data_IF_774344174069
#
_entry.id   IF_774344174069
#
_cell.length_a   1.000
_cell.length_b   1.000
_cell.length_c   1.000
_cell.angle_alpha   90.00
_cell.angle_beta   90.00
_cell.angle_gamma   90.00
#
_symmetry.space_group_name_H-M   'P 1'
#
loop_
_entity.id
_entity.type
_entity.pdbx_description
1 polymer ?
#
# COMPACT_ATOMS: atom_id res chain seq x y z
N UNK A 1 15.14 4.21 -5.34
CA UNK A 1 14.33 3.62 -4.40
C UNK A 1 13.20 4.19 -4.79
N UNK A 2 11.72 2.80 -4.71
CA UNK A 2 10.33 3.42 -4.77
C UNK A 2 9.78 3.75 -3.66
N UNK A 3 9.60 5.09 -3.07
CA UNK A 3 8.50 5.80 -1.84
C UNK A 3 7.24 5.28 -2.25
N UNK A 4 6.84 4.70 -1.69
CA UNK A 4 5.19 4.46 -1.77
C UNK A 4 4.64 5.62 -1.13
N UNK A 5 4.05 6.68 -1.76
CA UNK A 5 3.64 7.49 -1.10
C UNK A 5 1.91 7.68 -1.88
N UNK A 6 0.97 8.56 -1.02
CA UNK A 6 -0.07 9.10 -1.56
C UNK A 6 -0.51 9.22 -3.75
N UNK A 7 0.77 10.06 -3.52
CA UNK A 7 0.82 10.49 -5.21
C UNK A 7 1.31 9.30 -5.98
N UNK A 8 2.06 8.28 -5.71
CA UNK A 8 2.21 7.16 -6.56
C UNK A 8 1.26 6.36 -6.76
N UNK A 9 0.16 6.39 -5.74
CA UNK A 9 -0.60 5.75 -5.53
C UNK A 9 -1.71 5.91 -6.55
N UNK A 10 -2.08 7.38 -6.40
CA UNK A 10 -3.13 8.24 -7.79
C UNK A 10 -2.50 8.07 -8.78
N UNK A 11 -1.10 8.50 -9.19
CA UNK A 11 -0.74 8.00 -10.64
C UNK A 11 -0.71 6.58 -10.89
N UNK A 12 -1.02 5.22 -9.82
CA UNK A 12 -1.45 3.89 -10.54
C UNK A 12 -3.18 4.31 -10.75
N UNK A 13 -3.81 5.04 -10.05
CA UNK A 13 -4.89 5.10 -10.25
C UNK A 13 -5.40 5.66 -11.80
N UNK A 14 -4.65 6.66 -11.79
CA UNK A 14 -5.04 7.41 -12.97
C UNK A 14 -4.69 6.27 -14.80
N UNK A 15 -3.50 5.39 -14.30
CA UNK A 15 -3.26 4.48 -15.56
C UNK A 15 -4.70 3.03 -15.53
N UNK A 16 -5.38 3.49 -14.67
CA UNK A 16 -6.23 1.81 -14.34
C UNK A 16 -7.50 2.39 -15.48
N UNK A 17 -7.84 3.86 -15.34
CA UNK A 17 -8.52 4.34 -16.67
C UNK A 17 -8.39 4.20 -18.35
N UNK A 18 -7.13 3.83 -18.35
CA UNK A 18 -6.24 3.87 -19.98
C UNK A 18 -6.46 1.84 -19.66
N UNK A 19 -6.73 1.48 -20.66
CA UNK A 19 -7.07 -0.45 -21.04
C UNK A 19 -5.91 -1.02 -21.86
N UNK A 20 -4.91 0.04 -22.31
CA UNK A 20 -3.35 -0.37 -22.97
C UNK A 20 -2.49 -0.53 -21.57
N UNK A 21 -3.01 0.27 -20.60
CA UNK A 21 -1.96 0.02 -19.12
C UNK A 21 -2.26 -1.20 -18.02
N UNK A 22 -3.38 -1.83 -17.81
CA UNK A 22 -3.62 -2.54 -17.33
C UNK A 22 -2.38 -3.52 -16.60
N UNK A 23 -1.78 -4.04 -17.78
CA UNK A 23 -0.52 -4.89 -17.26
C UNK A 23 0.72 -4.12 -16.58
N UNK A 24 1.44 -2.84 -16.75
CA UNK A 24 1.91 -2.06 -16.12
C UNK A 24 1.51 -1.93 -15.27
N UNK A 25 0.34 -1.42 -14.69
CA UNK A 25 -0.52 -1.06 -13.12
C UNK A 25 -0.13 -2.80 -12.26
N UNK A 26 -0.52 -3.44 -12.83
CA UNK A 26 -0.68 -5.03 -11.85
C UNK A 26 1.20 -5.47 -11.80
N UNK A 27 2.11 -4.96 -12.78
CA UNK A 27 3.49 -4.54 -12.08
C UNK A 27 4.14 -3.79 -10.98
N UNK A 28 3.39 -2.62 -11.48
CA UNK A 28 4.01 -1.78 -10.24
C UNK A 28 3.30 -1.90 -9.09
N UNK A 29 1.78 -2.40 -8.81
CA UNK A 29 1.13 -2.69 -7.85
C UNK A 29 1.60 -4.11 -7.03
N UNK A 30 2.30 -4.84 -8.08
CA UNK A 30 3.20 -6.61 -7.84
C UNK A 30 4.46 -5.84 -6.66
N UNK A 31 5.56 -4.53 -7.43
CA UNK A 31 6.29 -3.63 -7.41
C UNK A 31 5.54 -3.53 -5.33
N UNK A 32 4.82 -3.29 -5.38
CA UNK A 32 4.79 -2.79 -4.29
C UNK A 32 4.54 -3.54 -3.07
N UNK A 33 3.82 -4.62 -3.14
CA UNK A 33 3.14 -5.99 -2.36
C UNK A 33 5.01 -6.43 -2.43
N UNK A 34 5.50 -6.77 -3.23
CA UNK A 34 7.23 -7.37 -2.86
C UNK A 34 7.97 -6.30 -1.40
N UNK A 35 7.83 -4.93 -1.84
CA UNK A 35 8.49 -4.07 -1.01
C UNK A 35 7.39 -4.21 0.56
N UNK A 36 6.40 -4.29 0.67
CA UNK A 36 5.59 -3.96 1.92
C UNK A 36 5.98 -5.61 2.75
N UNK A 37 5.48 -6.66 1.89
CA UNK A 37 5.72 -7.89 2.20
C UNK A 37 7.53 -8.12 3.29
N UNK A 38 8.98 -7.92 2.42
CA UNK A 38 9.89 -7.16 2.73
C UNK A 38 9.91 -6.14 4.01
N UNK A 39 8.98 -5.33 4.05
CA UNK A 39 9.03 -4.83 4.94
C UNK A 39 8.50 -5.55 6.54
N UNK A 40 7.20 -6.14 6.53
CA UNK A 40 6.72 -6.98 6.84
C UNK A 40 7.50 -8.03 7.41
N UNK A 41 7.93 -8.72 6.95
CA UNK A 41 9.11 -10.10 7.05
C UNK A 41 10.21 -8.87 7.97
N UNK A 42 10.21 -8.36 7.99
CA UNK A 42 11.45 -7.06 8.82
C UNK A 42 10.88 -6.63 9.87
N UNK A 43 9.99 -6.60 10.14
CA UNK A 43 8.83 -6.62 11.62
C UNK A 43 8.97 -7.31 12.23
N UNK A 44 8.22 -8.43 11.88
CA UNK A 44 7.98 -9.65 12.10
C UNK A 44 9.10 -10.53 13.33
N UNK A 45 10.57 -10.17 12.51
CA UNK A 45 11.54 -10.43 13.38
C UNK A 45 11.84 -9.31 14.59
N UNK A 46 11.32 -8.50 14.67
CA UNK A 46 11.79 -7.51 15.69
C UNK A 46 10.80 -7.40 16.95
N UNK A 47 11.88 -7.88 18.31
CA UNK A 47 10.68 -8.00 19.78
C UNK A 47 9.40 -6.93 19.30
N UNK A 48 8.60 -7.27 19.08
CA UNK A 48 7.15 -6.56 18.68
C UNK A 48 7.15 -6.06 20.46
N UNK A 49 7.95 -4.58 20.59
CA UNK A 49 6.83 -3.67 21.55
C UNK A 49 6.86 -2.55 21.36
N UNK A 50 5.67 -1.96 21.76
CA UNK A 50 5.29 -0.92 21.87
C UNK A 50 5.09 -0.61 20.01
N UNK A 51 5.46 0.24 19.62
CA UNK A 51 5.22 0.79 18.29
C UNK A 51 5.67 0.41 17.24
N UNK A 52 6.46 -0.78 17.59
CA UNK A 52 6.67 -2.18 16.68
C UNK A 52 5.60 -2.46 15.82
N UNK A 53 5.04 -2.87 17.00
CA UNK A 53 3.29 -4.06 17.42
C UNK A 53 2.63 -3.62 15.79
N UNK A 54 2.20 -1.58 16.51
CA UNK A 54 1.17 -0.74 15.61
C UNK A 54 1.85 -0.91 14.14
N UNK A 55 2.86 -0.92 13.36
CA UNK A 55 4.00 -1.05 12.42
C UNK A 55 3.33 -2.54 11.84
N UNK A 56 4.00 -3.28 12.48
CA UNK A 56 3.27 -5.41 12.17
C UNK A 56 1.70 -4.98 11.70
N UNK A 57 1.08 -4.54 12.24
CA UNK A 57 -0.64 -4.61 12.37
C UNK A 57 -0.34 -3.48 11.19
N UNK A 58 -0.07 -2.70 11.02
CA UNK A 58 -0.61 -1.78 9.77
C UNK A 58 0.09 -2.59 8.10
N UNK A 59 1.49 -3.28 8.64
CA UNK A 59 1.85 -3.45 7.22
C UNK A 59 0.97 -4.67 6.76
N UNK A 60 0.90 -5.58 7.64
CA UNK A 60 -0.38 -6.80 7.31
C UNK A 60 -1.84 -6.25 6.54
N UNK A 61 -2.25 -4.97 7.26
CA UNK A 61 -3.41 -4.86 7.03
C UNK A 61 -3.12 -3.77 5.16
N UNK A 62 -1.97 -3.22 4.85
CA UNK A 62 -1.25 -2.75 3.47
C UNK A 62 -1.10 -3.97 2.81
N UNK A 63 -0.44 -4.95 3.24
CA UNK A 63 -0.79 -6.35 2.28
C UNK A 63 -1.77 -6.75 1.64
N UNK A 64 -2.95 -6.92 2.72
CA UNK A 64 -3.85 -7.49 2.54
C UNK A 64 -4.47 -6.30 1.74
N UNK A 65 -4.84 -5.22 1.20
CA UNK A 65 -5.52 -4.49 0.68
C UNK A 65 -4.33 -4.71 -1.22
N UNK A 66 -3.15 -4.80 -0.82
CA UNK A 66 -2.96 -4.55 -2.29
C UNK A 66 -2.89 -5.98 -2.96
N UNK A 67 -2.72 -7.33 -2.02
CA UNK A 67 -3.47 -8.44 -2.93
C UNK A 67 -4.72 -8.59 -3.26
N UNK A 68 -5.48 -7.98 -2.58
CA UNK A 68 -7.18 -7.72 -2.86
C UNK A 68 -6.86 -6.90 -3.96
N UNK A 69 -5.82 -5.85 -4.16
CA UNK A 69 -5.92 -5.08 -5.70
C UNK A 69 -5.24 -6.15 -6.96
N UNK A 70 -4.38 -6.31 -6.24
CA UNK A 70 -4.01 -7.52 -7.77
C UNK A 70 -4.56 -8.64 -8.31
N UNK A 71 -5.28 -9.17 -7.25
CA UNK A 71 -6.74 -10.27 -7.13
C UNK A 71 -7.88 -9.42 -8.34
N UNK A 72 -8.31 -8.66 -8.03
CA UNK A 72 -9.21 -7.61 -8.73
C UNK A 72 -8.72 -6.79 -10.20
N UNK A 73 -7.23 -6.57 -9.94
CA UNK A 73 -6.70 -6.22 -11.25
C UNK A 73 -6.50 -7.19 -12.36
N UNK A 74 -6.10 -8.86 -11.75
CA UNK A 74 -6.05 -9.99 -12.50
C UNK A 74 -7.27 -10.61 -13.22
N UNK A 75 -8.51 -10.34 -12.49
CA UNK A 75 -9.71 -10.75 -12.88
C UNK A 75 -10.20 -9.38 -13.87
N UNK A 76 -10.02 -8.16 -14.09
CA UNK A 76 -10.61 -7.24 -14.65
C UNK A 76 -11.61 -6.80 -13.89
N UNK A 77 -11.50 -6.57 -12.95
CA UNK A 77 -12.37 -5.35 -11.70
C UNK A 77 -11.93 -4.50 -11.40
N UNK A 78 -11.86 -3.50 -12.61
CA UNK A 78 -11.04 -2.08 -12.73
C UNK A 78 -11.51 -1.33 -11.59
N UNK A 79 -13.32 -1.50 -11.31
CA UNK A 79 -14.33 -0.80 -10.34
C UNK A 79 -13.49 -1.20 -8.85
N UNK A 80 -13.27 -2.23 -8.57
CA UNK A 80 -13.12 -2.82 -7.19
C UNK A 80 -11.38 -2.29 -7.15
N UNK A 81 -10.72 -2.76 -8.29
CA UNK A 81 -9.45 -2.28 -7.55
C UNK A 81 -9.00 -0.87 -7.86
N UNK A 82 -9.74 0.41 -8.38
CA UNK A 82 -10.16 1.71 -8.03
C UNK A 82 -10.08 1.41 -6.42
N UNK A 83 -11.28 1.38 -6.15
CA UNK A 83 -11.60 1.57 -5.09
C UNK A 83 -10.58 1.05 -3.45
N UNK A 84 -10.20 -0.50 -4.15
CA UNK A 84 -8.85 -0.88 -3.44
C UNK A 84 -7.46 0.48 -2.85
N UNK A 85 -7.58 0.43 -4.21
CA UNK A 85 -6.19 1.43 -4.23
C UNK A 85 -6.74 2.73 -3.35
N UNK A 86 -7.73 3.34 -3.09
CA UNK A 86 -8.23 4.59 -2.42
C UNK A 86 -8.00 4.33 -1.11
N UNK A 87 -8.76 2.64 -0.71
CA UNK A 87 -8.79 2.14 0.89
C UNK A 87 -6.76 2.31 1.19
N UNK A 88 -6.22 1.97 0.28
CA UNK A 88 -4.80 1.73 0.37
C UNK A 88 -4.60 3.12 0.93
N UNK A 89 -4.12 4.28 0.21
CA UNK A 89 -4.27 5.41 0.02
C UNK A 89 -4.57 6.23 1.56
N UNK A 90 -5.94 5.42 2.34
CA UNK A 90 -6.47 5.84 3.78
C UNK A 90 -5.57 5.05 4.38
N UNK A 91 -5.38 3.96 4.14
CA UNK A 91 -4.08 3.10 4.95
C UNK A 91 -2.66 3.91 4.88
N UNK A 92 -2.14 4.47 4.03
CA UNK A 92 -1.07 5.26 4.30
C UNK A 92 -1.31 6.38 5.14
N UNK A 93 -2.18 7.05 5.09
CA UNK A 93 -2.67 8.36 5.85
C UNK A 93 -3.25 8.28 7.02
N UNK A 94 -3.51 7.14 7.84
CA UNK A 94 -3.29 6.91 8.91
C UNK A 94 -2.10 6.95 10.18
N UNK A 95 -1.31 6.77 9.24
CA UNK A 95 0.69 6.90 9.94
C UNK A 95 1.62 8.08 9.10
N UNK A 96 0.90 9.12 9.22
CA UNK A 96 1.99 10.28 9.08
C UNK A 96 1.71 11.04 10.11
N UNK A 97 2.41 10.45 10.92
CA UNK A 97 2.91 10.84 13.10
C UNK A 97 2.44 12.09 12.81
N UNK A 98 1.55 12.61 13.80
CA UNK A 98 1.08 13.66 14.38
C UNK A 98 2.62 14.87 14.21
N UNK A 99 2.85 15.43 13.39
CA UNK A 99 4.06 16.44 13.26
C UNK A 99 4.14 17.15 14.69
N UNK A 100 5.27 16.25 15.19
CA UNK A 100 6.15 16.70 16.43
C UNK A 100 5.11 17.08 17.50
N UNK A 101 5.92 16.19 18.89
CA UNK A 101 5.18 16.74 20.38
C UNK A 101 6.13 18.33 20.36
N UNK A 102 4.74 19.23 20.42
CA UNK A 102 5.24 20.80 20.49
C UNK A 102 5.40 20.68 22.24
N UNK A 103 6.84 20.50 22.17
CA UNK A 103 7.73 20.89 23.94
C UNK A 103 7.17 22.33 23.96
N UNK A 104 6.76 22.96 24.92
CA UNK A 104 6.04 24.34 25.15
C UNK A 104 7.11 24.06 26.60
#
# INVERSE_FOLDING_TARGET
MLIINKDSVNAIKQKLDDFGKRQEVIDEVRRMLEIKQTLLWRAEYGTCCGSLCSITSQLTREVEVLENTLTALESGDVDRAAYLLEEYNHALEENREPSQPNYR
#
